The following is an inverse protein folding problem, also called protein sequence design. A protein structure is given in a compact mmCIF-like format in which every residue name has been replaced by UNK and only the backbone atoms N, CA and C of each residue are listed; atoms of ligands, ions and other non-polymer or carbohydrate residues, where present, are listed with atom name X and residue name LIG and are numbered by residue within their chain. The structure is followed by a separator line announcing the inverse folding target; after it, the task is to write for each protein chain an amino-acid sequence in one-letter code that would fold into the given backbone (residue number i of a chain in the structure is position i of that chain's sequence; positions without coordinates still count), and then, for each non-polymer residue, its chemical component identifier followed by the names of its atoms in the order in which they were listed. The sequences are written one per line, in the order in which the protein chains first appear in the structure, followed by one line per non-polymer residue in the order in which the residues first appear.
data_IF_150809468858
#
_entry.id   IF_150809468858
#
_cell.length_a   1.000
_cell.length_b   1.000
_cell.length_c   1.000
_cell.angle_alpha   90.00
_cell.angle_beta   90.00
_cell.angle_gamma   90.00
#
_symmetry.space_group_name_H-M   'P 1'
#
loop_
_entity.id
_entity.type
_entity.pdbx_description
1 polymer ?
#
# COMPACT_ATOMS: atom_id res chain seq x y z
N UNK A 1 16.43 13.99 4.40
CA UNK A 1 15.03 14.15 4.22
C UNK A 1 14.17 12.56 4.40
N UNK A 2 13.31 13.04 5.43
CA UNK A 2 12.89 11.33 5.42
C UNK A 2 10.83 11.75 4.64
N UNK A 3 10.47 10.53 3.75
CA UNK A 3 9.14 10.56 3.39
C UNK A 3 8.46 9.41 3.85
N UNK A 4 7.06 9.37 3.43
CA UNK A 4 5.84 8.13 3.54
C UNK A 4 5.07 8.06 2.16
N UNK A 5 4.61 7.13 2.55
CA UNK A 5 3.70 6.35 1.57
C UNK A 5 2.51 6.71 2.39
N UNK A 6 1.19 7.18 1.27
CA UNK A 6 0.01 6.65 1.62
C UNK A 6 -0.74 5.93 0.39
N UNK A 7 -1.49 5.05 0.71
CA UNK A 7 -1.82 4.04 -0.47
C UNK A 7 -3.57 3.97 -0.08
N UNK A 8 -4.45 4.05 -1.09
CA UNK A 8 -5.99 3.99 -0.56
C UNK A 8 -6.42 2.80 -1.68
N UNK A 9 -6.62 1.88 -1.17
CA UNK A 9 -6.88 0.50 -2.29
C UNK A 9 -8.73 0.13 -2.46
N UNK A 10 -9.16 0.70 -3.08
CA UNK A 10 -10.41 0.37 -3.68
C UNK A 10 -10.84 -0.69 -4.51
N UNK A 11 -11.95 -1.32 -4.85
CA UNK A 11 -12.29 -2.02 -5.77
C UNK A 11 -11.57 -2.01 -7.00
N UNK A 12 -11.78 -0.54 -7.57
CA UNK A 12 -11.44 -0.28 -8.99
C UNK A 12 -10.24 0.28 -9.01
N UNK A 13 -9.73 1.28 -8.28
CA UNK A 13 -8.39 1.54 -8.30
C UNK A 13 -7.69 1.96 -7.09
N UNK A 14 -6.31 1.90 -7.33
CA UNK A 14 -5.56 1.99 -5.82
C UNK A 14 -5.12 3.57 -6.21
N UNK A 15 -5.37 4.39 -5.14
CA UNK A 15 -4.50 5.82 -4.96
C UNK A 15 -3.52 5.72 -3.84
N UNK A 16 -2.20 6.77 -4.70
CA UNK A 16 -0.54 6.15 -4.16
C UNK A 16 -0.77 7.67 -3.98
N UNK A 17 0.33 8.22 -2.70
CA UNK A 17 0.92 8.97 -2.72
C UNK A 17 2.16 9.29 -2.08
N UNK A 18 3.27 10.03 -2.46
CA UNK A 18 4.62 10.14 -1.59
C UNK A 18 4.70 11.38 -1.28
N UNK A 19 4.94 11.45 0.13
CA UNK A 19 4.50 12.66 0.98
C UNK A 19 5.97 13.01 1.96
N UNK A 20 6.48 13.70 1.90
CA UNK A 20 7.78 14.05 2.53
C UNK A 20 7.22 14.53 4.38
N UNK A 21 8.29 14.27 5.34
CA UNK A 21 7.78 14.12 6.47
C UNK A 21 7.33 15.68 6.78
N UNK A 22 7.11 16.47 6.13
CA UNK A 22 6.58 17.82 6.89
C UNK A 22 5.29 17.96 6.59
N UNK A 23 4.64 17.13 5.52
CA UNK A 23 3.28 16.38 4.63
C UNK A 23 3.11 17.16 3.42
N UNK A 24 4.13 17.62 2.98
CA UNK A 24 3.91 18.61 1.74
C UNK A 24 3.57 16.93 0.34
N UNK A 25 3.08 17.14 -0.38
CA UNK A 25 2.87 16.09 -1.24
C UNK A 25 4.36 16.33 -2.40
N UNK A 26 4.80 14.66 -2.59
CA UNK A 26 5.38 14.83 -3.52
C UNK A 26 5.25 14.33 -5.04
N UNK A 27 4.29 13.60 -5.13
CA UNK A 27 3.82 12.77 -5.88
C UNK A 27 2.18 11.86 -5.54
N UNK A 28 1.23 12.71 -6.15
CA UNK A 28 0.13 11.50 -6.06
C UNK A 28 -0.51 10.75 -7.64
N UNK A 29 -0.34 9.36 -7.66
CA UNK A 29 -0.98 9.06 -8.89
C UNK A 29 -1.77 7.48 -8.35
N UNK A 30 -2.34 6.76 -9.52
CA UNK A 30 -3.00 6.03 -9.32
C UNK A 30 -2.38 4.53 -10.21
N UNK A 31 -2.70 3.32 -9.85
CA UNK A 31 -3.04 2.33 -10.61
C UNK A 31 -4.19 1.61 -10.56
N UNK A 32 -5.02 0.47 -11.49
CA UNK A 32 -5.88 -0.31 -11.37
C UNK A 32 -5.80 -1.30 -10.50
N UNK A 33 -6.57 -1.43 -9.78
CA UNK A 33 -7.27 -2.68 -8.72
C UNK A 33 -7.25 -3.86 -9.76
N UNK A 34 -6.26 -5.06 -9.38
CA UNK A 34 -6.66 -6.28 -10.34
C UNK A 34 -7.32 -7.12 -9.25
N UNK A 35 -8.96 -7.27 -9.26
CA UNK A 35 -9.44 -8.16 -8.33
C UNK A 35 -9.09 -9.99 -8.77
N UNK A 36 -9.21 -10.12 -9.64
CA UNK A 36 -8.63 -11.13 -10.54
C UNK A 36 -8.02 -12.19 -9.81
N UNK A 37 -8.08 -13.37 -9.29
CA UNK A 37 -6.95 -14.75 -9.11
C UNK A 37 -7.47 -14.05 -7.15
N UNK A 38 -8.66 -13.65 -6.91
CA UNK A 38 -8.74 -13.91 -5.41
C UNK A 38 -7.91 -12.23 -5.03
N UNK A 39 -7.80 -11.09 -5.88
CA UNK A 39 -7.14 -10.35 -5.63
C UNK A 39 -5.46 -10.17 -5.39
N UNK A 40 -5.10 -11.50 -5.85
CA UNK A 40 -3.59 -11.77 -6.07
C UNK A 40 -2.29 -10.67 -5.83
N UNK A 41 -2.71 -10.02 -7.09
CA UNK A 41 -1.90 -8.61 -8.07
C UNK A 41 -2.19 -7.57 -6.85
N UNK A 42 -2.73 -7.62 -6.56
CA UNK A 42 -3.42 -6.07 -5.60
C UNK A 42 -1.76 -5.57 -5.10
N UNK A 43 -0.96 -6.36 -3.68
CA UNK A 43 0.07 -5.89 -3.46
C UNK A 43 1.31 -6.17 -3.95
N UNK A 44 1.21 -7.17 -4.76
CA UNK A 44 2.65 -7.04 -5.54
C UNK A 44 2.69 -5.70 -6.32
N UNK A 45 1.43 -5.09 -6.96
CA UNK A 45 1.41 -3.44 -7.99
C UNK A 45 1.39 -2.95 -7.45
N UNK A 46 1.06 -2.96 -6.05
CA UNK A 46 1.40 -1.50 -5.03
C UNK A 46 2.64 -1.84 -4.50
N UNK A 47 3.49 -3.15 -4.28
CA UNK A 47 5.11 -2.69 -3.92
C UNK A 47 6.18 -2.44 -5.52
N UNK A 48 5.49 -2.94 -6.24
CA UNK A 48 5.84 -2.50 -7.54
C UNK A 48 5.87 -0.73 -7.74
N UNK A 49 4.88 -0.50 -7.67
CA UNK A 49 4.46 1.32 -7.87
C UNK A 49 5.48 2.11 -6.59
N UNK A 50 5.26 1.36 -5.41
CA UNK A 50 6.14 1.95 -4.44
C UNK A 50 7.87 1.79 -4.97
N UNK A 51 8.47 1.11 -4.92
CA UNK A 51 9.65 0.31 -5.32
C UNK A 51 10.09 1.60 -6.75
N UNK A 52 9.41 1.17 -7.62
CA UNK A 52 9.13 2.32 -8.86
C UNK A 52 9.46 3.81 -8.31
N UNK A 53 9.24 4.24 -7.79
CA UNK A 53 8.85 5.56 -6.88
C UNK A 53 10.22 5.96 -6.34
N UNK A 54 10.63 5.22 -5.75
CA UNK A 54 12.01 5.11 -4.73
C UNK A 54 13.50 5.49 -5.56
N UNK A 55 13.22 4.25 -6.75
CA UNK A 55 14.01 4.78 -7.58
C UNK A 55 14.13 5.97 -7.91
N UNK A 56 13.00 6.52 -8.96
CA UNK A 56 12.77 7.00 -9.64
C UNK A 56 12.83 8.89 -9.38
N UNK A 57 12.86 9.02 -7.61
CA UNK A 57 13.26 9.66 -7.53
C UNK A 57 14.47 9.88 -6.38
N UNK A 58 15.16 8.77 -6.28
CA UNK A 58 16.38 8.45 -5.63
C UNK A 58 16.35 8.37 -4.24
N UNK A 59 15.43 8.50 -3.31
CA UNK A 59 14.92 8.00 -2.60
C UNK A 59 15.69 6.41 -1.59
N UNK A 60 16.19 6.46 -0.74
CA UNK A 60 16.74 5.35 -0.01
C UNK A 60 15.72 5.20 1.06
N UNK A 61 15.03 3.54 1.32
CA UNK A 61 14.68 2.75 2.16
C UNK A 61 14.82 3.64 3.35
N UNK A 62 15.87 3.74 3.81
CA UNK A 62 16.11 4.29 5.10
C UNK A 62 15.54 5.72 5.14
N UNK A 63 15.64 6.23 4.16
CA UNK A 63 14.26 7.32 4.24
C UNK A 63 13.20 7.28 4.31
N UNK A 64 12.51 6.37 3.93
CA UNK A 64 11.00 6.15 4.20
C UNK A 64 10.69 5.74 5.77
N UNK A 65 9.73 6.39 6.31
CA UNK A 65 9.24 6.26 7.68
C UNK A 65 8.25 5.46 7.51
N UNK A 66 7.44 4.92 6.38
CA UNK A 66 6.69 3.65 6.55
C UNK A 66 5.34 3.95 5.19
N UNK A 67 4.55 3.06 5.12
CA UNK A 67 3.35 2.96 4.29
C UNK A 67 2.12 3.27 5.03
N UNK A 68 1.33 3.92 4.96
CA UNK A 68 -0.04 3.93 5.70
C UNK A 68 -1.18 3.18 4.78
N UNK A 69 -1.79 2.70 4.35
CA UNK A 69 -2.48 1.69 3.76
C UNK A 69 -3.84 1.26 4.31
N UNK A 70 -5.19 2.28 3.46
CA UNK A 70 -6.48 2.63 3.85
C UNK A 70 -7.45 1.23 2.84
N UNK A 71 -7.66 -0.15 3.13
CA UNK A 71 -8.41 -1.57 2.80
C UNK A 71 -10.31 -1.07 3.18
N UNK A 72 -10.95 -1.66 1.60
CA UNK A 72 -12.53 -1.48 2.43
C UNK A 72 -12.83 -2.85 3.02
N UNK A 73 -11.98 -3.01 3.71
CA UNK A 73 -12.84 -3.92 4.59
C UNK A 73 -12.13 -4.07 6.41
N UNK A 74 -12.45 -4.36 7.46
CA UNK A 74 -12.10 -4.39 8.77
C UNK A 74 -10.75 -4.88 8.64
N UNK A 75 -9.70 -4.56 9.66
CA UNK A 75 -8.29 -5.13 9.22
C UNK A 75 -8.03 -5.18 10.80
N UNK A 76 -7.17 -6.28 11.15
CA UNK A 76 -6.80 -6.88 12.67
C UNK A 76 -5.70 -6.04 12.94
N UNK A 77 -5.25 -6.10 14.51
CA UNK A 77 -4.24 -4.96 14.77
C UNK A 77 -2.75 -6.21 13.79
N UNK A 78 -2.91 -6.53 13.87
CA UNK A 78 -1.18 -7.41 13.09
C UNK A 78 -0.98 -7.51 11.68
N UNK A 79 -2.35 -6.64 11.53
CA UNK A 79 -2.63 -6.41 9.80
C UNK A 79 -3.59 -7.50 8.73
N UNK A 80 -4.39 -7.77 9.02
CA UNK A 80 -4.62 -9.48 9.04
C UNK A 80 -6.19 -9.07 8.15
N UNK A 81 -5.96 -8.99 7.31
CA UNK A 81 -7.46 -8.82 6.63
C UNK A 81 -8.12 -10.26 6.07
N UNK A 82 -9.30 -10.10 6.96
CA UNK A 82 -10.08 -11.61 6.76
C UNK A 82 -11.10 -11.83 6.10
N UNK A 83 -10.81 -11.11 4.82
CA UNK A 83 -11.68 -11.04 3.55
C UNK A 83 -12.32 -9.38 3.58
N UNK A 84 -12.43 -9.70 1.83
CA UNK A 84 -12.83 -8.13 1.18
C UNK A 84 -13.59 -8.50 -0.21
N UNK A 85 -14.71 -8.94 0.08
CA UNK A 85 -15.32 -8.64 -1.57
C UNK A 85 -14.92 -8.26 -2.38
N UNK A 86 -14.67 -6.65 -2.25
CA UNK A 86 -14.51 -5.85 -3.25
C UNK A 86 -12.97 -5.94 -3.75
N UNK A 87 -12.38 -6.59 -3.01
CA UNK A 87 -10.60 -6.54 -3.81
C UNK A 87 -10.42 -8.41 -4.11
N UNK A 88 -11.33 -9.13 -3.71
CA UNK A 88 -11.50 -10.58 -3.95
C UNK A 88 -10.68 -11.29 -3.04
N UNK A 89 -10.15 -10.84 -2.02
CA UNK A 89 -9.35 -11.30 -0.86
C UNK A 89 -10.42 -12.25 0.33
N UNK A 90 -9.82 -13.30 0.30
CA UNK A 90 -10.58 -14.24 1.07
C UNK A 90 -9.90 -14.36 2.81
N UNK A 91 -8.76 -14.38 2.79
CA UNK A 91 -7.71 -14.02 3.98
C UNK A 91 -6.47 -13.99 3.41
N UNK A 92 -5.72 -12.68 4.06
CA UNK A 92 -4.31 -12.07 3.25
C UNK A 92 -3.92 -11.05 4.44
N UNK A 93 -2.54 -11.90 4.62
CA UNK A 93 -2.12 -11.67 6.30
C UNK A 93 -1.38 -10.37 5.11
N UNK A 94 -1.94 -9.20 4.96
CA UNK A 94 -1.13 -7.63 4.19
C UNK A 94 -0.57 -7.11 4.85
N UNK A 95 -0.41 -6.88 5.92
CA UNK A 95 1.01 -6.18 6.49
C UNK A 95 2.19 -6.89 6.09
N UNK A 96 2.27 -7.97 6.19
CA UNK A 96 3.48 -8.88 6.30
C UNK A 96 3.55 -8.97 4.63
N UNK A 97 2.58 -9.39 4.01
CA UNK A 97 2.67 -9.40 2.81
C UNK A 97 3.86 -7.97 1.93
N UNK A 98 3.07 -6.64 2.30
CA UNK A 98 3.81 -5.72 1.63
C UNK A 98 4.84 -5.20 2.26
N UNK A 99 5.16 -5.56 3.71
CA UNK A 99 6.40 -5.10 4.17
C UNK A 99 7.58 -6.35 3.53
N UNK A 100 7.38 -7.60 3.04
CA UNK A 100 8.22 -8.48 2.78
C UNK A 100 8.58 -7.93 1.04
N UNK A 101 7.73 -7.81 0.36
CA UNK A 101 7.71 -6.94 -1.02
C UNK A 101 8.59 -5.93 -1.02
N UNK A 102 8.20 -4.99 -0.08
CA UNK A 102 8.91 -3.53 -0.08
C UNK A 102 10.13 -3.72 0.68
N UNK A 103 10.25 -3.99 2.09
CA UNK A 103 11.28 -4.06 2.70
C UNK A 103 10.87 -2.68 3.50
N UNK A 104 9.79 -2.21 3.24
CA UNK A 104 9.14 -0.93 4.54
C UNK A 104 7.89 -1.56 5.21
N UNK A 105 8.22 -0.14 6.56
CA UNK A 105 6.90 -1.30 7.64
C UNK A 105 5.49 -0.43 6.89
N UNK A 106 4.99 -1.12 7.24
CA UNK A 106 3.31 -0.96 6.47
C UNK A 106 2.44 -1.03 7.41
N UNK A 107 1.20 0.02 7.73
CA UNK A 107 0.28 -0.23 8.09
C UNK A 107 -0.89 -0.09 7.96
N UNK A 108 -2.01 -1.07 7.95
CA UNK A 108 -2.98 -1.00 7.67
C UNK A 108 -4.81 -0.37 8.79
N UNK A 109 -5.03 -0.25 7.75
CA UNK A 109 -6.43 0.20 8.62
C UNK A 109 -7.52 -0.03 7.70
N UNK A 110 -8.89 0.29 8.49
CA UNK A 110 -10.00 0.43 7.43
C UNK A 110 -10.21 1.66 6.70
N UNK A 111 -10.92 1.51 5.58
CA UNK A 111 -10.90 3.00 4.79
C UNK A 111 -12.40 3.67 5.02
N UNK A 112 -13.29 2.79 6.02
CA UNK A 112 -15.17 2.86 5.59
C UNK A 112 -15.18 4.21 6.07
#
# INVERSE_FOLDING_TARGET
MKYCFGVDIGGTTVKLGLFSEAGAIVEKWEIVTRTENEGAAILPDVAEAINGKLEQHGIEKEQVLGIGVGVPAPVAVDGIVNGSANLGWKYKNAKKELEELTGLTAEFGNDA
#
